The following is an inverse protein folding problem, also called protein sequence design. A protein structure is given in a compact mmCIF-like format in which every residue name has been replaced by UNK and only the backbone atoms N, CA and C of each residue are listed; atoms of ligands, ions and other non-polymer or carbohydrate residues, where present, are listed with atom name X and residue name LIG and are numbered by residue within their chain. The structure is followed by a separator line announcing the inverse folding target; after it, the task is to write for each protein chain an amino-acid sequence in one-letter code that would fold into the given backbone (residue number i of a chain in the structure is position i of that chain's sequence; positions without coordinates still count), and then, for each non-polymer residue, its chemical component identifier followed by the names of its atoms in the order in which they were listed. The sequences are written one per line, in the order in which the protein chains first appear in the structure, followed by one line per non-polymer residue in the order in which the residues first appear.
data_IF_902834082463
#
_entry.id   IF_902834082463
#
_cell.length_a   1.000
_cell.length_b   1.000
_cell.length_c   1.000
_cell.angle_alpha   90.00
_cell.angle_beta   90.00
_cell.angle_gamma   90.00
#
_symmetry.space_group_name_H-M   'P 1'
#
loop_
_entity.id
_entity.type
_entity.pdbx_description
1 polymer ?
#
# COMPACT_ATOMS: atom_id res chain seq x y z
N UNK A 1 -10.53 8.43 -0.19
CA UNK A 1 -10.94 7.41 -0.31
C UNK A 1 -9.40 6.74 -0.76
N UNK A 2 -9.12 5.43 0.29
CA UNK A 2 -8.27 4.27 -0.60
C UNK A 2 -8.73 3.18 -0.82
N UNK A 3 -8.99 2.30 -1.86
CA UNK A 3 -8.86 1.09 -2.23
C UNK A 3 -7.82 0.32 -2.49
N UNK A 4 -7.61 -0.86 -2.43
CA UNK A 4 -6.60 -1.81 -2.79
C UNK A 4 -7.22 -2.94 -2.74
N UNK A 5 -6.90 -4.07 -3.53
CA UNK A 5 -7.53 -4.91 -3.85
C UNK A 5 -6.08 -6.45 -4.50
N UNK A 6 -6.21 -7.22 -3.87
CA UNK A 6 -5.36 -8.31 -3.97
C UNK A 6 -3.97 -7.60 -4.23
N UNK A 7 -3.58 -7.32 -3.18
CA UNK A 7 -1.97 -6.39 -3.22
C UNK A 7 -1.16 -6.96 -2.33
N UNK A 8 0.03 -7.46 -2.75
CA UNK A 8 1.13 -8.15 -2.33
C UNK A 8 2.59 -7.79 -2.31
N UNK A 9 3.40 -7.42 -1.38
CA UNK A 9 4.70 -7.64 -0.50
C UNK A 9 5.73 -8.44 -0.57
N UNK A 10 6.73 -8.55 -0.79
CA UNK A 10 8.03 -9.75 -0.56
C UNK A 10 9.01 -8.56 0.03
N UNK A 11 9.07 -8.92 1.30
CA UNK A 11 10.76 -8.13 2.05
C UNK A 11 11.35 -8.96 2.82
N UNK A 12 12.84 -8.60 2.99
CA UNK A 12 13.63 -9.02 3.95
C UNK A 12 14.43 -10.00 2.68
N UNK A 13 15.28 -10.99 3.13
CA UNK A 13 16.08 -11.97 2.35
C UNK A 13 16.40 -13.62 2.69
N UNK A 14 16.89 -14.36 2.12
CA UNK A 14 16.80 -15.84 2.32
C UNK A 14 15.63 -16.36 3.58
N UNK A 15 16.23 -16.95 4.55
CA UNK A 15 15.46 -17.05 5.61
C UNK A 15 14.59 -16.22 6.71
N UNK A 16 14.68 -14.97 6.25
CA UNK A 16 13.86 -13.76 6.86
C UNK A 16 12.73 -13.25 6.20
N UNK A 17 12.88 -14.10 4.74
CA UNK A 17 11.89 -13.27 3.69
C UNK A 17 10.45 -13.79 4.06
N UNK A 18 9.49 -12.79 4.12
CA UNK A 18 7.76 -13.26 4.34
C UNK A 18 7.52 -12.07 3.28
N UNK A 19 6.12 -12.37 3.12
CA UNK A 19 4.99 -12.00 2.42
C UNK A 19 3.86 -11.10 3.29
N UNK A 20 3.37 -9.88 2.78
CA UNK A 20 2.14 -9.20 3.83
C UNK A 20 1.12 -9.61 2.14
N UNK A 21 0.46 -9.96 2.45
CA UNK A 21 -1.05 -9.95 1.43
C UNK A 21 -2.21 -9.43 1.87
N UNK A 22 -2.32 -8.46 1.67
CA UNK A 22 -3.82 -7.53 1.38
C UNK A 22 -5.12 -7.97 0.39
N UNK A 23 -5.69 -9.10 0.86
CA UNK A 23 -6.71 -9.49 0.06
C UNK A 23 -7.69 -8.64 -0.71
N UNK A 24 -8.38 -7.81 0.35
CA UNK A 24 -8.99 -6.01 0.29
C UNK A 24 -9.05 -4.89 1.47
N UNK A 25 -8.79 -4.27 1.10
CA UNK A 25 -8.60 -2.80 1.86
C UNK A 25 -9.53 -1.80 1.72
N UNK A 26 -10.82 -1.16 1.84
CA UNK A 26 -11.25 -0.16 1.60
C UNK A 26 -11.43 0.50 2.67
N UNK A 27 -10.89 1.96 2.54
CA UNK A 27 -11.18 3.10 3.95
C UNK A 27 -11.56 4.48 3.06
N UNK A 28 -12.72 4.67 3.83
CA UNK A 28 -13.83 6.67 3.71
C UNK A 28 -12.52 7.43 4.25
N UNK A 29 -13.09 8.33 3.46
CA UNK A 29 -12.66 10.02 4.25
C UNK A 29 -12.90 9.86 5.29
N UNK A 30 -12.26 10.42 6.52
CA UNK A 30 -12.97 10.38 7.52
C UNK A 30 -12.52 8.80 8.57
N UNK A 31 -13.15 7.95 8.13
CA UNK A 31 -12.85 6.39 8.74
C UNK A 31 -11.50 6.39 9.10
N UNK A 32 -11.41 6.34 10.47
CA UNK A 32 -10.25 5.29 11.27
C UNK A 32 -10.32 4.09 11.17
N UNK A 33 -8.97 3.38 11.09
CA UNK A 33 -8.93 2.03 11.16
C UNK A 33 -7.70 1.57 12.21
N UNK A 34 -7.80 0.42 12.99
CA UNK A 34 -7.02 0.07 13.64
C UNK A 34 -6.44 -1.30 12.89
N UNK A 35 -4.87 -0.88 12.78
CA UNK A 35 -4.01 -2.34 11.93
C UNK A 35 -3.44 -3.27 13.08
N UNK A 36 -3.98 -4.24 13.97
CA UNK A 36 -3.43 -5.15 15.39
C UNK A 36 -2.84 -6.63 14.61
N UNK A 37 -1.97 -7.19 15.71
CA UNK A 37 -1.18 -8.68 15.43
C UNK A 37 -0.08 -8.57 16.21
N UNK A 38 0.31 -9.50 16.38
CA UNK A 38 1.86 -9.93 16.87
C UNK A 38 2.89 -9.08 16.54
N UNK A 39 3.87 -9.40 17.23
CA UNK A 39 5.32 -8.23 16.55
C UNK A 39 5.84 -9.15 15.14
N UNK A 40 5.76 -8.33 14.35
CA UNK A 40 6.75 -8.95 12.85
C UNK A 40 6.05 -9.60 12.22
N UNK A 41 4.40 -9.72 12.21
CA UNK A 41 3.20 -9.84 11.20
C UNK A 41 3.29 -8.85 10.20
N UNK A 42 3.74 -8.07 9.67
CA UNK A 42 4.00 -6.91 8.69
C UNK A 42 3.37 -5.65 8.78
N UNK A 43 2.97 -5.69 9.96
CA UNK A 43 1.93 -3.99 10.22
C UNK A 43 3.28 -2.84 9.91
N UNK A 44 4.24 -2.66 10.21
CA UNK A 44 4.89 -1.43 9.68
C UNK A 44 5.52 -1.55 8.15
N UNK A 45 5.19 -2.65 7.29
CA UNK A 45 4.99 -2.75 6.45
C UNK A 45 4.08 -2.49 5.72
N UNK A 46 3.47 -2.62 6.07
CA UNK A 46 1.74 -2.21 5.75
C UNK A 46 1.37 -0.46 5.74
N UNK A 47 2.04 -0.12 6.84
CA UNK A 47 2.33 1.37 6.80
C UNK A 47 2.95 1.63 6.26
N UNK A 48 4.15 1.24 5.51
CA UNK A 48 5.75 1.44 4.61
C UNK A 48 4.36 1.77 3.46
N UNK A 49 3.74 0.51 2.83
CA UNK A 49 3.33 0.72 1.85
C UNK A 49 2.17 1.11 1.59
N UNK A 50 1.22 1.57 2.47
CA UNK A 50 0.49 2.98 2.47
C UNK A 50 0.94 4.22 2.48
N UNK A 51 1.93 4.23 2.87
CA UNK A 51 2.79 5.39 3.13
C UNK A 51 3.87 6.05 1.32
N UNK A 52 3.41 4.83 1.11
CA UNK A 52 4.20 5.13 -0.50
C UNK A 52 5.38 5.05 -0.26
N UNK A 53 5.95 4.55 0.90
CA UNK A 53 7.48 4.40 0.83
C UNK A 53 8.14 3.26 0.32
N UNK A 54 7.24 2.10 0.43
CA UNK A 54 7.29 0.98 -0.63
C UNK A 54 6.51 0.35 -1.40
N UNK A 55 6.94 0.63 -2.95
CA UNK A 55 6.38 -0.13 -4.17
C UNK A 55 5.79 -1.44 -4.02
N UNK A 56 4.55 -1.94 -4.12
CA UNK A 56 4.15 -3.00 -4.43
C UNK A 56 4.55 -4.25 -4.99
N UNK A 57 4.60 -5.28 -5.35
CA UNK A 57 5.40 -6.18 -6.04
C UNK A 57 4.04 -6.30 -6.96
N UNK A 58 3.20 -6.76 -6.89
CA UNK A 58 2.14 -6.61 -7.27
C UNK A 58 0.89 -6.45 -6.52
N UNK A 59 -0.24 -5.46 -7.63
CA UNK A 59 -1.63 -4.92 -7.33
C UNK A 59 -2.24 -5.38 -8.28
N UNK A 60 -3.95 -5.65 -8.10
CA UNK A 60 -5.18 -5.90 -8.61
C UNK A 60 -5.68 -4.37 -8.81
N UNK A 61 -5.66 -3.34 -7.72
CA UNK A 61 -5.97 -2.63 -7.66
C UNK A 61 -5.49 -1.70 -6.25
N UNK A 62 -4.85 -0.52 -6.84
CA UNK A 62 -4.29 0.25 -5.54
C UNK A 62 -4.78 2.23 -6.15
N UNK A 63 -6.05 2.57 -5.59
CA UNK A 63 -6.35 3.62 -5.79
C UNK A 63 -6.74 4.50 -4.23
N UNK A 64 -5.96 5.81 -4.65
CA UNK A 64 -6.16 6.98 -3.96
C UNK A 64 -6.62 8.36 -4.36
N UNK A 65 -7.52 8.45 -3.91
CA UNK A 65 -8.66 9.42 -3.78
C UNK A 65 -8.57 10.52 -3.04
N UNK A 66 -7.21 12.17 -2.83
CA UNK A 66 -7.32 12.88 -2.29
C UNK A 66 -8.42 13.90 -2.77
N UNK A 67 -8.89 14.49 -2.04
CA UNK A 67 -9.80 15.87 -2.47
C UNK A 67 -10.50 15.41 -3.84
N UNK A 68 -11.21 14.18 -4.05
CA UNK A 68 -11.63 13.90 -4.89
C UNK A 68 -11.07 13.81 -6.55
N UNK A 69 -9.96 13.77 -6.36
CA UNK A 69 -8.99 13.49 -7.75
C UNK A 69 -8.37 11.95 -7.40
N UNK A 70 -9.38 11.00 -8.47
CA UNK A 70 -9.06 9.46 -8.22
C UNK A 70 -7.76 9.30 -9.08
N UNK A 71 -6.16 9.02 -8.33
CA UNK A 71 -5.15 7.73 -8.48
C UNK A 71 -4.96 6.91 -8.51
N UNK A 72 -4.50 6.04 -9.63
CA UNK A 72 -4.18 4.69 -9.61
C UNK A 72 -2.74 4.29 -9.15
N UNK A 73 -2.15 4.46 -8.04
CA UNK A 73 -0.67 4.24 -7.16
C UNK A 73 -0.33 3.46 -8.43
N UNK A 74 -0.94 2.19 -8.37
CA UNK A 74 -0.39 1.14 -8.95
C UNK A 74 0.12 1.59 -10.16
N UNK A 75 0.01 2.09 -11.13
CA UNK A 75 0.10 2.65 -12.13
C UNK A 75 0.90 3.66 -12.30
N UNK A 76 1.02 4.36 -11.02
CA UNK A 76 2.09 5.51 -10.96
C UNK A 76 3.24 4.69 -10.63
N UNK A 77 3.46 4.02 -9.53
CA UNK A 77 4.39 3.08 -9.54
C UNK A 77 5.38 2.42 -10.58
N UNK A 78 4.69 1.61 -11.63
CA UNK A 78 4.73 1.64 -12.70
C UNK A 78 5.89 2.40 -14.20
N UNK A 79 4.71 3.40 -14.03
CA UNK A 79 5.29 4.84 -14.62
C UNK A 79 6.47 5.13 -14.28
N UNK A 80 7.07 4.49 -13.15
CA UNK A 80 8.04 5.48 -12.30
C UNK A 80 7.82 6.91 -12.24
N UNK A 81 7.05 7.33 -12.11
CA UNK A 81 6.43 8.38 -11.42
C UNK A 81 6.80 9.00 -9.99
N UNK A 82 8.37 8.92 -9.70
CA UNK A 82 8.64 9.07 -7.88
C UNK A 82 8.69 10.80 -7.85
N UNK A 83 8.25 11.69 -8.51
CA UNK A 83 8.08 12.69 -7.83
C UNK A 83 6.51 13.32 -7.58
N UNK A 84 5.27 12.73 -8.56
CA UNK A 84 3.85 12.74 -8.19
C UNK A 84 4.03 11.88 -6.49
N UNK A 85 4.56 10.52 -6.75
CA UNK A 85 4.15 9.65 -5.49
C UNK A 85 4.82 10.47 -4.21
N UNK A 86 5.52 10.88 -4.67
CA UNK A 86 6.22 11.85 -3.24
C UNK A 86 5.94 13.12 -3.06
N UNK A 87 4.48 13.85 -3.89
CA UNK A 87 3.56 14.68 -3.15
C UNK A 87 2.58 14.42 -2.59
N UNK A 88 2.24 12.95 -2.77
CA UNK A 88 0.89 12.46 -2.02
C UNK A 88 1.63 11.93 -0.81
N UNK A 89 2.47 11.84 -0.23
CA UNK A 89 2.79 11.85 0.95
C UNK A 89 3.42 12.77 2.09
#
# INVERSE_FOLDING_TARGET
MLTLNAVHKSRGAGSQRYSLVIPRLHLRGGEQLAVVGPSGCGKSTLLDLLALVLAPDQAGQFDFTPADKPLDIAKLWRASQQGTLAELR
#
